data_IF_569635540398
#
_entry.id   IF_569635540398
#
_cell.length_a   1.000
_cell.length_b   1.000
_cell.length_c   1.000
_cell.angle_alpha   90.00
_cell.angle_beta   90.00
_cell.angle_gamma   90.00
#
_symmetry.space_group_name_H-M   'P 1'
#
loop_
_entity.id
_entity.type
_entity.pdbx_description
1 polymer ?
#
# COMPACT_ATOMS: atom_id res chain seq x y z
N UNK A 1 -4.65 -8.37 6.08
CA UNK A 1 -3.80 -7.33 5.85
C UNK A 1 -3.00 -6.77 7.45
N UNK A 2 -4.18 -6.15 8.21
CA UNK A 2 -3.65 -5.32 9.61
C UNK A 2 -3.08 -5.88 10.52
N UNK A 3 -3.14 -7.49 10.55
CA UNK A 3 -3.24 -8.59 11.57
C UNK A 3 -1.75 -8.99 10.94
N UNK A 4 -1.50 -9.63 10.29
CA UNK A 4 -0.28 -10.08 9.49
C UNK A 4 0.61 -9.06 9.66
N UNK A 5 0.47 -7.47 9.12
CA UNK A 5 1.74 -6.63 9.40
C UNK A 5 1.98 -6.07 10.71
N UNK A 6 1.26 -6.35 11.91
CA UNK A 6 1.33 -6.03 13.26
C UNK A 6 2.20 -7.30 13.90
N UNK A 7 1.69 -8.79 13.39
CA UNK A 7 2.35 -9.82 13.67
C UNK A 7 3.87 -10.16 12.72
N UNK A 8 4.27 -9.44 11.75
CA UNK A 8 5.67 -9.07 11.27
C UNK A 8 6.73 -7.82 12.34
N UNK A 9 5.65 -6.75 12.68
CA UNK A 9 6.16 -5.88 13.20
C UNK A 9 6.51 -6.34 14.81
N UNK A 10 5.53 -7.39 15.25
CA UNK A 10 5.91 -7.70 16.64
C UNK A 10 7.13 -8.53 16.36
N UNK A 11 7.50 -9.40 15.63
CA UNK A 11 8.29 -10.42 15.38
C UNK A 11 10.29 -9.51 15.07
N UNK A 12 9.73 -8.21 14.49
CA UNK A 12 11.23 -7.35 13.98
C UNK A 12 11.14 -6.47 15.38
N UNK A 13 10.38 -6.86 16.63
CA UNK A 13 10.63 -6.23 17.90
C UNK A 13 9.93 -4.73 17.42
N UNK A 14 9.02 -4.11 16.84
CA UNK A 14 8.99 -2.59 16.35
C UNK A 14 7.70 -2.01 16.48
N UNK A 15 7.30 -1.29 17.14
CA UNK A 15 6.08 -0.76 17.58
C UNK A 15 5.35 -0.12 15.86
N UNK A 16 4.03 -0.20 15.74
CA UNK A 16 3.39 0.20 14.85
C UNK A 16 3.51 1.89 14.88
N UNK A 17 4.14 2.59 13.67
CA UNK A 17 3.97 4.28 13.79
C UNK A 17 2.69 4.75 14.37
N UNK A 18 2.46 5.61 14.70
CA UNK A 18 1.72 6.57 15.40
C UNK A 18 0.92 7.26 14.12
N UNK A 19 -0.58 6.98 13.98
CA UNK A 19 -1.40 7.41 12.60
C UNK A 19 -1.77 9.11 12.54
N UNK A 20 -0.91 9.19 11.68
CA UNK A 20 -1.27 10.95 11.23
C UNK A 20 -2.63 11.18 11.31
N UNK A 21 -2.75 12.52 11.06
CA UNK A 21 -4.00 12.60 11.64
C UNK A 21 -5.25 12.03 10.93
N UNK A 22 -6.64 11.87 11.19
CA UNK A 22 -7.43 11.16 10.16
C UNK A 22 -8.00 12.01 9.68
N UNK A 23 -8.03 11.61 8.11
CA UNK A 23 -8.73 12.38 7.09
C UNK A 23 -9.87 11.64 7.12
N UNK A 24 -11.28 11.55 6.02
CA UNK A 24 -12.08 10.83 5.39
C UNK A 24 -11.66 11.00 3.78
N UNK A 25 -11.65 9.73 3.40
CA UNK A 25 -11.46 9.44 1.67
C UNK A 25 -12.44 8.59 1.42
N UNK A 26 -12.63 9.16 0.02
CA UNK A 26 -14.13 7.71 -0.95
C UNK A 26 -13.16 6.63 -1.01
N UNK A 27 -14.17 5.77 -0.49
CA UNK A 27 -14.31 4.40 -0.45
C UNK A 27 -13.73 4.11 -1.73
N UNK A 28 -13.89 4.01 -2.91
CA UNK A 28 -13.34 3.70 -4.09
C UNK A 28 -12.03 3.94 -4.14
N UNK A 29 -11.65 5.15 -3.79
CA UNK A 29 -10.17 5.50 -3.66
C UNK A 29 -9.07 4.49 -2.57
N UNK A 30 -9.92 4.58 -1.77
CA UNK A 30 -9.20 3.85 -0.53
C UNK A 30 -8.90 1.88 -1.15
N UNK A 31 -10.24 1.54 -1.89
CA UNK A 31 -10.00 0.01 -2.63
C UNK A 31 -8.85 0.03 -3.38
N UNK A 32 -9.25 1.11 -3.89
CA UNK A 32 -8.11 0.82 -5.48
C UNK A 32 -6.99 1.04 -5.00
N UNK A 33 -6.43 1.61 -4.16
CA UNK A 33 -4.66 1.73 -3.40
C UNK A 33 -4.54 0.50 -2.80
N UNK A 34 -5.44 -0.31 -1.58
CA UNK A 34 -5.18 -1.12 -1.42
C UNK A 34 -5.29 -2.35 -2.28
N UNK A 35 -5.98 -2.65 -2.99
CA UNK A 35 -6.20 -3.82 -3.85
C UNK A 35 -5.29 -3.52 -5.34
N UNK A 36 -4.85 -2.64 -5.49
CA UNK A 36 -3.94 -2.08 -6.48
C UNK A 36 -2.27 -2.66 -6.06
N UNK A 37 -2.10 -1.89 -5.06
CA UNK A 37 -0.97 -2.23 -4.34
C UNK A 37 -0.43 -4.44 -4.21
N UNK A 38 -1.76 -5.12 -4.02
CA UNK A 38 -1.32 -6.49 -3.95
C UNK A 38 -0.62 -6.46 -5.07
N UNK A 39 -0.23 -6.01 -6.04
CA UNK A 39 0.45 -6.65 -7.77
C UNK A 39 1.98 -6.23 -7.27
N UNK A 40 2.08 -4.75 -6.15
CA UNK A 40 3.73 -4.77 -6.00
C UNK A 40 3.80 -5.69 -4.91
N UNK A 41 3.31 -6.11 -3.77
CA UNK A 41 3.19 -7.54 -2.75
C UNK A 41 4.05 -8.64 -3.50
N UNK A 42 3.94 -9.31 -4.84
CA UNK A 42 4.25 -10.18 -5.18
C UNK A 42 5.53 -10.03 -5.84
N UNK A 43 5.99 -8.87 -5.69
CA UNK A 43 7.36 -8.46 -6.30
C UNK A 43 8.14 -8.55 -5.04
N UNK A 44 7.83 -8.07 -3.89
CA UNK A 44 7.65 -8.03 -2.32
C UNK A 44 8.54 -9.24 -1.79
N UNK A 45 7.64 -9.99 -2.19
CA UNK A 45 7.15 -11.42 -1.91
C UNK A 45 8.28 -12.32 -2.02
N UNK A 46 8.99 -12.27 -3.58
CA UNK A 46 9.82 -12.44 -4.21
C UNK A 46 11.47 -12.52 -3.52
N UNK A 47 11.39 -11.10 -3.41
CA UNK A 47 12.84 -10.88 -2.58
C UNK A 47 12.70 -11.16 -1.04
N UNK A 48 12.11 -11.24 -0.18
CA UNK A 48 11.80 -11.81 0.88
C UNK A 48 11.78 -13.16 0.54
N UNK A 49 11.71 -13.86 0.08
CA UNK A 49 11.93 -15.47 -0.45
C UNK A 49 13.46 -15.46 -0.07
N UNK A 50 14.17 -14.37 -1.12
CA UNK A 50 15.43 -14.23 -1.54
C UNK A 50 16.25 -13.89 -0.47
N UNK A 51 15.50 -13.60 0.95
CA UNK A 51 16.15 -12.63 2.52
C UNK A 51 16.88 -14.32 2.78
N UNK A 52 18.04 -13.72 3.53
CA UNK A 52 18.86 -14.48 4.32
C UNK A 52 19.01 -14.32 5.99
N UNK A 53 18.51 -13.15 6.19
CA UNK A 53 18.61 -12.36 7.23
C UNK A 53 17.52 -12.79 7.78
N UNK A 54 17.63 -13.88 9.56
CA UNK A 54 16.44 -14.76 10.42
C UNK A 54 15.52 -14.00 10.29
N UNK A 55 15.67 -12.75 11.03
CA UNK A 55 14.78 -11.67 11.53
C UNK A 55 13.72 -10.87 10.21
N UNK A 56 14.32 -10.77 8.89
CA UNK A 56 13.42 -10.40 7.59
C UNK A 56 12.58 -11.97 7.54
N UNK A 57 13.48 -13.12 7.28
CA UNK A 57 12.95 -14.56 6.88
C UNK A 57 11.55 -14.44 7.77
N UNK A 58 11.86 -14.28 9.08
CA UNK A 58 10.96 -14.63 10.29
C UNK A 58 9.27 -13.26 9.75
N UNK A 59 9.76 -12.41 9.40
CA UNK A 59 8.29 -11.30 9.50
C UNK A 59 8.18 -11.64 7.74
N UNK A 60 7.27 -12.40 7.82
CA UNK A 60 7.01 -12.51 6.55
C UNK A 60 5.30 -12.90 5.87
N UNK A 61 4.52 -12.63 7.28
CA UNK A 61 3.51 -12.86 7.10
C UNK A 61 2.68 -12.25 6.70
N UNK A 62 2.50 -10.04 6.15
CA UNK A 62 1.92 -10.03 5.37
C UNK A 62 2.08 -10.20 4.04
N UNK A 63 3.67 -10.26 3.51
CA UNK A 63 3.86 -10.45 2.40
C UNK A 63 3.81 -12.10 1.70
N UNK A 64 3.51 -12.90 2.30
CA UNK A 64 2.78 -14.17 2.21
C UNK A 64 1.55 -14.32 2.07
N UNK A 65 0.81 -13.34 2.19
CA UNK A 65 -0.78 -13.31 1.80
C UNK A 65 -0.89 -13.64 0.44
N UNK A 66 -2.13 -13.91 0.20
CA UNK A 66 -2.89 -14.60 -1.34
C UNK A 66 -2.82 -12.63 -1.87
N UNK A 67 -2.71 -12.82 -3.10
CA UNK A 67 -2.72 -11.09 -4.04
C UNK A 67 -4.08 -11.17 -4.22
N UNK A 68 -4.72 -10.02 -3.82
CA UNK A 68 -6.35 -10.15 -4.05
C UNK A 68 -7.08 -9.39 -5.54
N UNK A 69 -5.98 -10.49 -6.38
CA UNK A 69 -6.06 -10.15 -7.44
C UNK A 69 -7.65 -9.91 -8.09
N UNK A 70 -8.52 -10.92 -7.95
CA UNK A 70 -9.90 -11.40 -8.35
C UNK A 70 -10.89 -10.19 -7.29
N UNK A 71 -10.41 -9.55 -6.23
CA UNK A 71 -11.06 -7.96 -5.94
C UNK A 71 -10.53 -7.12 -6.74
N UNK A 72 -8.86 -6.76 -7.30
CA UNK A 72 -8.72 -5.99 -7.96
C UNK A 72 -9.48 -5.86 -9.59
N UNK A 73 -9.04 -7.14 -9.80
CA UNK A 73 -10.09 -7.43 -11.13
C UNK A 73 -11.68 -6.85 -11.31
N UNK A 74 -12.52 -7.13 -10.09
CA UNK A 74 -13.93 -6.78 -10.10
C UNK A 74 -14.19 -5.29 -9.66
N UNK A 75 -12.67 -4.75 -8.68
CA UNK A 75 -12.80 -3.05 -8.68
C UNK A 75 -12.75 -2.37 -10.37
N UNK A 76 -11.39 -2.88 -10.85
CA UNK A 76 -11.30 -2.77 -12.31
C UNK A 76 -12.39 -2.75 -13.59
N UNK A 77 -13.48 -3.84 -12.84
CA UNK A 77 -14.92 -4.04 -13.98
C UNK A 77 -15.59 -3.02 -13.45
N UNK A 78 -15.86 -2.43 -12.16
CA UNK A 78 -17.10 -1.66 -11.83
C UNK A 78 -16.69 -0.30 -12.30
N UNK A 79 -15.19 0.45 -12.01
CA UNK A 79 -14.95 1.39 -12.97
C UNK A 79 -14.89 1.42 -14.02
N UNK A 80 -14.85 0.38 -14.99
CA UNK A 80 -14.55 0.63 -16.34
C UNK A 80 -16.67 1.32 -16.11
N UNK A 81 -17.21 0.57 -15.62
CA UNK A 81 -18.62 1.01 -16.35
C UNK A 81 -19.65 2.65 -15.25
N UNK A 82 -18.27 3.05 -14.56
CA UNK A 82 -18.56 4.25 -14.60
C UNK A 82 -18.38 5.69 -15.75
N UNK A 83 -18.81 6.42 -15.63
CA UNK A 83 -18.77 7.66 -16.32
C UNK A 83 -17.44 8.21 -15.68
N UNK A 84 -15.75 8.66 -16.63
CA UNK A 84 -14.62 8.33 -16.66
C UNK A 84 -14.64 10.57 -16.17
N UNK A 85 -15.26 11.47 -16.04
CA UNK A 85 -15.75 12.43 -15.89
C UNK A 85 -16.76 12.74 -15.15
N UNK A 86 -16.49 13.87 -14.08
CA UNK A 86 -17.69 14.16 -13.51
C UNK A 86 -17.22 14.32 -12.13
N UNK A 87 -18.29 14.89 -11.25
CA UNK A 87 -17.96 15.26 -9.65
C UNK A 87 -17.09 13.91 -8.71
N UNK A 88 -17.95 13.21 -9.24
CA UNK A 88 -17.97 11.66 -8.33
C UNK A 88 -15.82 10.88 -9.22
N UNK A 89 -16.19 11.39 -10.24
CA UNK A 89 -14.44 10.95 -10.67
C UNK A 89 -13.55 11.88 -10.18
N UNK A 90 -14.12 12.85 -10.35
CA UNK A 90 -12.92 14.01 -9.76
C UNK A 90 -12.39 13.81 -8.45
N UNK A 91 -13.72 13.70 -7.46
CA UNK A 91 -13.16 12.91 -6.12
C UNK A 91 -12.76 11.65 -5.92
N UNK A 92 -12.79 10.53 -6.50
CA UNK A 92 -12.15 9.61 -6.38
C UNK A 92 -10.65 9.29 -6.79
N UNK A 93 -10.37 10.27 -8.31
CA UNK A 93 -8.97 10.53 -8.54
C UNK A 93 -8.25 11.50 -7.48
N UNK A 94 -9.19 12.59 -7.18
CA UNK A 94 -8.34 13.75 -6.19
C UNK A 94 -8.26 12.56 -4.82
N UNK A 95 -8.76 12.17 -3.95
CA UNK A 95 -8.54 11.15 -3.11
C UNK A 95 -7.21 10.31 -2.86
N UNK A 96 -7.41 9.46 -4.51
CA UNK A 96 -6.39 8.29 -4.79
C UNK A 96 -4.99 9.04 -4.70
N UNK A 97 -4.78 10.34 -5.27
CA UNK A 97 -3.79 11.21 -4.82
C UNK A 97 -3.24 11.56 -4.13
N UNK A 98 -4.26 11.90 -3.20
CA UNK A 98 -3.79 12.46 -1.37
C UNK A 98 -3.41 11.17 -0.69
N UNK A 99 -4.14 9.87 -0.87
CA UNK A 99 -4.06 8.40 -0.24
C UNK A 99 -2.07 7.96 -0.79
N UNK A 100 -1.89 8.69 -2.23
CA UNK A 100 -0.66 8.14 -2.66
C UNK A 100 0.92 8.91 -1.78
N UNK A 101 0.31 10.05 -1.79
CA UNK A 101 1.26 11.28 -1.05
C UNK A 101 1.28 10.98 0.42
N UNK A 102 0.31 10.31 1.32
CA UNK A 102 0.46 10.14 2.22
C UNK A 102 1.14 8.79 2.88
N UNK A 103 1.19 7.78 1.49
CA UNK A 103 2.09 6.91 1.53
C UNK A 103 3.64 7.11 1.12
N UNK A 104 3.85 8.23 0.35
CA UNK A 104 5.11 8.66 0.18
C UNK A 104 5.52 9.80 1.73
N UNK A 105 4.54 10.27 1.87
CA UNK A 105 5.35 10.89 3.00
C UNK A 105 5.65 10.39 4.22
N UNK A 106 4.80 9.14 4.57
CA UNK A 106 5.41 7.86 5.24
C UNK A 106 6.51 7.25 5.27
N UNK A 107 6.77 6.94 4.07
CA UNK A 107 7.95 6.89 3.33
C UNK A 107 9.26 7.37 3.66
N UNK A 108 8.92 8.85 3.35
CA UNK A 108 10.14 9.48 3.85
C UNK A 108 10.11 9.84 5.32
N UNK A 109 9.60 9.41 5.91
CA UNK A 109 9.32 9.39 7.71
C UNK A 109 10.81 8.64 8.11
N UNK A 110 10.52 7.57 7.23
CA UNK A 110 11.62 6.48 7.48
C UNK A 110 12.97 6.29 7.51
N UNK A 111 13.14 7.15 6.27
CA UNK A 111 15.01 7.56 6.20
C UNK A 111 14.58 9.08 6.01
N UNK A 112 15.20 9.95 6.40
CA UNK A 112 15.46 11.22 6.19
C UNK A 112 16.54 11.43 5.43
N UNK A 113 17.28 10.52 5.20
CA UNK A 113 18.42 10.45 4.25
C UNK A 113 18.18 10.30 2.91
N UNK A 114 16.71 9.25 2.53
CA UNK A 114 16.39 9.43 1.42
C UNK A 114 15.83 10.68 0.50
N UNK A 115 15.74 11.50 1.61
CA UNK A 115 15.22 13.04 1.08
C UNK A 115 16.53 13.41 -0.01
N UNK A 116 16.55 13.15 -1.48
CA UNK A 116 17.27 13.54 -2.11
C UNK A 116 17.67 12.96 -3.76
N UNK A 117 17.06 11.75 -3.84
CA UNK A 117 17.66 11.05 -5.00
C UNK A 117 16.04 10.94 -5.99
N UNK A 118 16.07 12.43 -7.06
CA UNK A 118 14.44 12.03 -7.90
C UNK A 118 14.53 10.60 -8.51
N UNK A 119 13.34 10.24 -8.75
CA UNK A 119 13.54 8.96 -9.34
C UNK A 119 13.65 9.09 -10.97
N UNK A 120 15.08 8.55 -11.64
CA UNK A 120 15.51 9.54 -12.90
C UNK A 120 14.71 8.14 -13.69
N UNK A 121 14.05 9.33 -14.30
CA UNK A 121 12.77 8.36 -15.64
C UNK A 121 13.33 7.50 -16.51
#
# INVERSE_FOLDING_TARGET
>A
MVTALRADLHHLDRAPALPRQARRFDATSVLYILLGSGLGTRVLHRRWLEATDPAVKGAGSYLGLASPLDAWRALCGELLQRPPQGAEADRVVGDACLLFDLHLGALSALDPAAQGEPYAA
#
